data_IF_330350060301
#
_entry.id   IF_330350060301
#
_cell.length_a   1.000
_cell.length_b   1.000
_cell.length_c   1.000
_cell.angle_alpha   90.00
_cell.angle_beta   90.00
_cell.angle_gamma   90.00
#
_symmetry.space_group_name_H-M   'P 1'
#
loop_
_entity.id
_entity.type
_entity.pdbx_description
1 polymer ?
#
# COMPACT_ATOMS: atom_id res chain seq x y z
N UNK A 1 5.58 -12.00 3.45
CA UNK A 1 6.05 -11.42 2.75
C UNK A 1 6.97 -11.79 1.40
N UNK A 2 8.18 -11.80 1.52
CA UNK A 2 8.67 -12.50 0.71
C UNK A 2 8.34 -13.68 -0.28
N UNK A 3 7.56 -14.42 0.24
CA UNK A 3 7.04 -15.30 -1.06
C UNK A 3 6.38 -14.96 -1.87
N UNK A 4 5.56 -14.00 -1.39
CA UNK A 4 4.53 -13.46 -2.64
C UNK A 4 4.69 -12.43 -3.47
N UNK A 5 5.86 -11.89 -2.84
CA UNK A 5 6.56 -11.08 -3.87
C UNK A 5 7.72 -12.21 -5.39
N UNK A 6 7.62 -12.96 -5.07
CA UNK A 6 8.45 -13.46 -6.17
C UNK A 6 7.67 -14.29 -7.20
N UNK A 7 6.15 -14.68 -6.98
CA UNK A 7 5.55 -15.37 -7.58
C UNK A 7 4.19 -14.26 -7.81
N UNK A 8 3.69 -13.23 -7.39
CA UNK A 8 2.87 -12.79 -8.18
C UNK A 8 2.98 -11.10 -8.88
N UNK A 9 2.50 -10.70 -9.85
CA UNK A 9 2.52 -9.43 -10.25
C UNK A 9 2.39 -8.12 -9.19
N UNK A 10 1.55 -8.41 -8.02
CA UNK A 10 1.40 -7.55 -7.45
C UNK A 10 2.44 -6.57 -6.71
N UNK A 11 4.06 -7.41 -6.74
CA UNK A 11 5.41 -7.13 -6.37
C UNK A 11 5.30 -5.76 -7.85
N UNK A 12 5.26 -5.91 -8.95
CA UNK A 12 5.06 -5.06 -9.71
C UNK A 12 4.68 -4.04 -9.86
N UNK A 13 3.21 -4.12 -9.47
CA UNK A 13 2.19 -2.88 -9.00
C UNK A 13 2.94 -2.00 -7.47
N UNK A 14 3.64 -3.00 -6.81
CA UNK A 14 3.99 -2.53 -5.44
C UNK A 14 5.47 -1.92 -5.97
N UNK A 15 6.29 -2.37 -6.71
CA UNK A 15 7.83 -0.99 -7.38
C UNK A 15 6.99 -0.36 -8.07
N UNK A 16 6.17 -0.23 -8.58
CA UNK A 16 5.41 0.99 -9.39
C UNK A 16 4.77 2.24 -8.74
N UNK A 17 4.11 1.72 -7.95
CA UNK A 17 3.52 2.51 -6.83
C UNK A 17 4.70 3.01 -5.53
N UNK A 18 5.48 2.54 -5.68
CA UNK A 18 6.73 3.11 -4.43
C UNK A 18 7.47 3.79 -5.24
N UNK A 19 8.10 3.95 -6.34
CA UNK A 19 8.90 4.54 -6.93
C UNK A 19 7.83 5.64 -7.74
N UNK A 20 6.77 5.59 -7.41
CA UNK A 20 5.61 6.62 -7.51
C UNK A 20 5.64 7.80 -6.22
N UNK A 21 5.86 7.17 -5.07
CA UNK A 21 5.87 7.91 -3.81
C UNK A 21 7.27 8.09 -3.45
N UNK A 22 8.01 7.73 -3.58
CA UNK A 22 9.61 8.34 -3.52
C UNK A 22 9.72 9.28 -4.06
N UNK A 23 9.49 9.52 -5.32
CA UNK A 23 9.52 10.81 -6.11
C UNK A 23 8.72 11.64 -5.79
N UNK A 24 7.49 11.46 -5.18
CA UNK A 24 6.59 12.81 -4.79
C UNK A 24 7.42 12.99 -3.48
N UNK A 25 8.27 12.16 -2.51
CA UNK A 25 8.48 12.43 -1.59
C UNK A 25 10.07 13.57 -1.93
N UNK A 26 10.85 13.14 -2.78
CA UNK A 26 11.79 13.70 -3.15
C UNK A 26 11.31 14.69 -3.67
N UNK A 27 10.28 15.15 -4.51
CA UNK A 27 9.91 16.55 -4.51
C UNK A 27 8.95 17.02 -3.58
N UNK A 28 8.82 16.56 -2.47
CA UNK A 28 8.40 17.29 -1.35
C UNK A 28 9.44 17.87 -0.61
N UNK A 29 10.51 17.55 -0.55
CA UNK A 29 11.75 17.83 0.31
C UNK A 29 12.78 18.19 -0.58
N UNK A 30 12.77 17.92 -1.97
CA UNK A 30 13.84 18.85 -2.94
C UNK A 30 13.27 20.45 -3.26
N UNK A 31 14.23 20.90 -4.63
CA UNK A 31 13.81 22.74 -4.39
C UNK A 31 14.01 22.56 -6.17
N UNK A 32 13.50 23.88 -6.80
CA UNK A 32 13.91 23.73 -8.18
C UNK A 32 13.18 23.00 -9.15
N UNK A 33 13.70 23.00 -10.30
CA UNK A 33 13.33 22.26 -11.12
C UNK A 33 13.08 21.01 -11.64
N UNK A 34 13.99 20.24 -10.55
CA UNK A 34 14.34 18.95 -10.10
C UNK A 34 12.81 18.43 -9.44
N UNK A 35 12.30 19.42 -8.54
CA UNK A 35 11.08 19.40 -8.15
C UNK A 35 10.17 18.81 -8.80
N UNK A 36 10.16 19.92 -9.78
CA UNK A 36 9.13 19.55 -10.71
C UNK A 36 8.95 18.44 -11.56
N UNK A 37 10.06 18.13 -11.80
CA UNK A 37 10.20 16.63 -13.05
C UNK A 37 9.72 15.99 -12.21
N UNK A 38 10.07 16.03 -10.75
CA UNK A 38 9.95 14.82 -9.64
C UNK A 38 8.67 14.19 -9.37
N UNK A 39 7.74 15.85 -9.47
CA UNK A 39 6.52 15.91 -9.29
C UNK A 39 5.54 15.29 -10.26
N UNK A 40 6.03 15.30 -11.95
CA UNK A 40 5.37 15.10 -12.75
C UNK A 40 5.55 13.64 -12.89
N UNK A 41 6.87 13.05 -13.03
CA UNK A 41 7.28 11.56 -12.67
C UNK A 41 6.58 10.79 -11.78
N UNK A 42 6.27 11.59 -10.69
CA UNK A 42 5.47 10.54 -9.56
C UNK A 42 3.79 10.54 -9.62
N UNK A 43 3.26 11.13 -10.30
CA UNK A 43 1.69 11.55 -11.51
C UNK A 43 1.65 10.57 -12.30
N UNK A 44 2.77 10.62 -12.72
CA UNK A 44 2.73 9.75 -14.12
C UNK A 44 2.67 8.15 -13.36
N UNK A 45 3.74 7.53 -12.83
CA UNK A 45 3.56 6.98 -11.78
C UNK A 45 2.56 5.91 -10.97
N UNK A 46 2.19 6.68 -9.77
CA UNK A 46 0.95 6.83 -9.74
C UNK A 46 -0.19 6.18 -10.12
N UNK A 47 -0.50 7.59 -11.39
CA UNK A 47 -1.70 7.55 -12.41
C UNK A 47 -1.71 5.89 -13.06
N UNK A 48 -0.76 5.47 -13.41
CA UNK A 48 -0.52 4.40 -14.24
C UNK A 48 -0.49 3.48 -13.19
N UNK A 49 -0.44 3.36 -11.93
CA UNK A 49 -0.60 2.16 -11.04
C UNK A 49 -1.85 1.92 -11.05
N UNK A 50 -3.18 2.80 -11.14
CA UNK A 50 -4.32 2.97 -11.30
C UNK A 50 -5.07 1.98 -11.74
N UNK A 51 -4.65 1.72 -13.30
CA UNK A 51 -4.76 0.75 -14.38
C UNK A 51 -3.85 -0.54 -14.52
N UNK A 52 -2.82 -0.42 -13.40
CA UNK A 52 -2.28 -2.10 -13.00
C UNK A 52 -3.45 -2.27 -12.27
N UNK A 53 -3.96 -1.80 -11.15
CA UNK A 53 -4.82 -2.58 -9.75
C UNK A 53 -5.74 -1.39 -9.75
N UNK A 54 -7.43 -1.91 -9.52
CA UNK A 54 -8.01 -0.68 -9.35
C UNK A 54 -7.77 -0.33 -7.69
N UNK A 55 -7.57 -1.24 -6.82
CA UNK A 55 -6.99 -0.90 -5.30
C UNK A 55 -5.85 0.11 -5.20
N UNK A 56 -5.24 0.09 -6.17
CA UNK A 56 -4.35 1.46 -6.05
C UNK A 56 -4.31 2.88 -6.31
N UNK A 57 -5.71 2.94 -6.25
CA UNK A 57 -6.13 4.06 -6.07
C UNK A 57 -6.19 4.60 -4.76
N UNK A 58 -6.14 3.80 -3.75
CA UNK A 58 -5.99 4.45 -2.37
C UNK A 58 -4.51 4.65 -2.10
N UNK A 59 -3.13 4.28 -3.01
CA UNK A 59 -2.39 5.33 -3.17
C UNK A 59 -2.39 6.52 -2.79
N UNK A 60 -3.16 7.38 -2.83
CA UNK A 60 -4.06 8.62 -2.93
C UNK A 60 -3.62 8.86 -1.24
N UNK A 61 -3.53 8.03 -0.37
CA UNK A 61 -3.80 8.47 0.78
C UNK A 61 -2.14 8.19 1.18
N UNK A 62 -1.63 7.81 1.33
CA UNK A 62 -0.19 7.53 1.87
C UNK A 62 0.26 8.60 0.83
N UNK A 63 0.21 8.82 -0.39
CA UNK A 63 0.79 10.42 -1.21
C UNK A 63 0.16 11.76 -0.54
N UNK A 64 -1.05 11.74 -0.02
CA UNK A 64 -1.37 12.54 0.56
C UNK A 64 -0.26 12.86 1.81
N UNK A 65 -0.06 11.87 2.78
CA UNK A 65 0.18 11.69 4.27
C UNK A 65 1.93 12.50 3.58
N UNK A 66 2.84 12.14 2.79
CA UNK A 66 3.53 11.91 2.36
C UNK A 66 3.79 14.04 2.41
N UNK A 67 3.02 14.50 1.69
CA UNK A 67 2.94 15.79 1.16
C UNK A 67 2.52 16.62 2.21
N UNK A 68 1.78 15.88 4.00
CA UNK A 68 1.45 16.55 4.93
C UNK A 68 2.67 16.67 5.78
N UNK A 69 3.56 15.67 5.66
CA UNK A 69 4.65 15.31 6.83
C UNK A 69 5.57 16.40 6.09
N UNK A 70 5.81 16.11 4.79
CA UNK A 70 6.95 17.45 4.01
C UNK A 70 6.25 19.16 4.55
N UNK A 71 4.92 19.14 4.90
CA UNK A 71 4.54 20.24 4.57
C UNK A 71 4.36 21.19 3.68
N UNK A 72 4.57 20.46 2.32
CA UNK A 72 4.89 20.96 1.26
C UNK A 72 3.85 20.45 -0.03
N UNK A 73 2.75 21.42 -0.55
CA UNK A 73 1.64 20.61 -1.22
C UNK A 73 1.72 20.84 -2.81
N UNK A 74 3.51 21.75 -3.10
CA UNK A 74 3.79 22.51 -4.17
C UNK A 74 3.70 21.38 -5.40
N UNK A 75 4.44 20.26 -5.19
CA UNK A 75 4.23 18.79 -5.65
C UNK A 75 2.81 18.58 -6.46
N UNK A 76 2.22 18.19 -5.70
CA UNK A 76 0.94 17.65 -6.04
C UNK A 76 0.51 18.12 -7.01
N UNK A 77 0.69 19.37 -7.49
CA UNK A 77 0.20 20.06 -9.26
C UNK A 77 0.88 19.49 -9.81
N UNK A 78 1.90 18.96 -10.04
CA UNK A 78 2.68 18.26 -11.38
C UNK A 78 2.43 16.99 -11.03
N UNK A 79 2.33 16.52 -9.88
CA UNK A 79 1.70 14.96 -9.94
C UNK A 79 0.00 14.61 -10.27
N UNK A 80 -1.15 15.09 -9.79
CA UNK A 80 -2.10 15.69 -10.77
C UNK A 80 -1.70 15.86 -11.95
N UNK A 81 -1.08 17.10 -12.98
CA UNK A 81 -0.77 16.48 -14.46
C UNK A 81 -0.23 15.47 -15.08
N UNK A 82 0.44 14.89 -14.33
CA UNK A 82 1.34 13.37 -14.38
C UNK A 82 0.05 12.73 -14.79
N UNK A 83 -1.00 11.98 -13.32
CA UNK A 83 -1.72 11.59 -13.67
C UNK A 83 -2.54 11.96 -14.10
N UNK A 84 -3.17 12.87 -15.02
CA UNK A 84 -4.25 12.73 -15.92
C UNK A 84 -3.64 13.24 -17.27
N UNK A 85 -2.38 13.21 -17.77
CA UNK A 85 -1.80 12.68 -19.00
C UNK A 85 -2.07 11.42 -18.70
N UNK A 86 -1.98 10.43 -17.92
CA UNK A 86 -2.32 8.95 -18.13
C UNK A 86 -3.57 8.82 -18.56
N UNK A 87 -4.36 8.87 -17.37
CA UNK A 87 -5.87 9.16 -17.47
C UNK A 87 -6.39 9.43 -19.05
N UNK A 88 -6.03 10.71 -19.41
CA UNK A 88 -6.15 11.28 -20.66
C UNK A 88 -5.39 10.38 -22.10
N UNK A 89 -4.58 9.40 -21.83
CA UNK A 89 -3.97 8.35 -22.60
C UNK A 89 -4.49 7.46 -22.75
N UNK A 90 -5.12 6.85 -21.85
CA UNK A 90 -5.88 5.38 -21.59
C UNK A 90 -7.09 6.21 -22.21
N UNK A 91 -8.23 7.22 -21.94
CA UNK A 91 -9.36 7.57 -22.14
C UNK A 91 -9.10 7.51 -23.89
N UNK A 92 -8.10 8.13 -24.13
CA UNK A 92 -7.89 8.39 -25.58
C UNK A 92 -7.80 7.26 -26.69
N UNK A 93 -7.21 5.98 -25.80
CA UNK A 93 -7.23 4.60 -26.17
C UNK A 93 -8.60 3.76 -26.62
N UNK A 94 -9.51 4.68 -25.92
CA UNK A 94 -11.04 3.96 -25.78
C UNK A 94 -11.27 3.43 -24.52
N UNK A 95 -10.18 3.00 -23.74
CA UNK A 95 -10.61 2.88 -21.86
C UNK A 95 -10.97 3.74 -20.97
N UNK A 96 -12.15 3.64 -20.95
CA UNK A 96 -12.72 4.65 -19.57
C UNK A 96 -13.14 3.73 -18.28
N UNK A 97 -11.96 3.90 -17.21
CA UNK A 97 -11.71 3.48 -16.05
C UNK A 97 -12.64 3.22 -14.99
N UNK A 98 -13.95 3.85 -15.16
CA UNK A 98 -15.19 3.64 -14.65
C UNK A 98 -15.96 2.51 -14.91
N UNK A 99 -16.00 2.40 -16.56
CA UNK A 99 -16.51 0.89 -16.99
C UNK A 99 -15.90 0.07 -16.24
N UNK A 100 -14.07 0.04 -17.01
CA UNK A 100 -13.28 -1.22 -16.16
C UNK A 100 -13.83 -1.90 -14.49
N UNK A 101 -13.56 -0.97 -14.05
CA UNK A 101 -14.51 -0.94 -12.51
C UNK A 101 -15.55 -1.14 -12.22
N UNK A 102 -16.52 -0.87 -13.06
CA UNK A 102 -17.63 -1.67 -12.75
C UNK A 102 -18.03 -2.75 -13.34
N UNK A 103 -17.52 -3.42 -14.43
CA UNK A 103 -17.36 -4.39 -15.02
C UNK A 103 -16.61 -5.64 -13.99
N UNK A 104 -15.38 -5.36 -13.51
CA UNK A 104 -14.83 -5.82 -11.96
C UNK A 104 -15.66 -6.11 -10.47
N UNK A 105 -16.29 -5.19 -10.69
CA UNK A 105 -17.03 -5.68 -9.56
C UNK A 105 -17.75 -6.19 -9.72
N UNK A 106 -19.00 -6.08 -10.61
CA UNK A 106 -20.04 -7.13 -11.17
C UNK A 106 -19.17 -8.12 -11.49
N UNK A 107 -18.25 -8.93 -11.99
CA UNK A 107 -17.49 -10.13 -11.83
C UNK A 107 -17.38 -10.60 -10.72
N UNK A 108 -16.72 -9.86 -9.72
CA UNK A 108 -15.97 -10.01 -8.57
C UNK A 108 -17.30 -10.72 -7.40
N UNK A 109 -18.60 -9.75 -7.84
CA UNK A 109 -19.53 -10.04 -6.82
C UNK A 109 -20.79 -11.53 -7.41
N UNK A 110 -20.39 -11.38 -8.92
CA UNK A 110 -21.04 -12.49 -9.45
C UNK A 110 -20.57 -13.80 -9.10
N UNK A 111 -18.89 -14.15 -8.49
CA UNK A 111 -17.99 -15.03 -8.87
C UNK A 111 -18.08 -15.97 -7.43
N UNK A 112 -16.87 -16.46 -7.34
CA UNK A 112 -16.48 -17.08 -5.83
C UNK A 112 -16.62 -15.84 -4.49
N UNK A 113 -16.78 -14.57 -4.89
CA UNK A 113 -17.00 -13.43 -3.35
C UNK A 113 -18.16 -13.90 -2.66
N UNK A 114 -19.19 -14.19 -3.72
CA UNK A 114 -20.43 -14.07 -3.48
C UNK A 114 -20.43 -15.09 -2.36
N UNK A 115 -19.86 -16.25 -2.39
CA UNK A 115 -20.00 -17.11 -1.08
C UNK A 115 -19.00 -16.85 -0.04
N UNK A 116 -18.53 -15.45 0.11
CA UNK A 116 -17.59 -15.20 0.93
C UNK A 116 -18.08 -14.14 1.69
N UNK A 117 -18.81 -14.50 3.33
CA UNK A 117 -19.29 -13.33 4.11
C UNK A 117 -18.25 -12.41 4.45
N UNK A 118 -18.94 -11.12 4.46
CA UNK A 118 -18.23 -10.01 4.35
C UNK A 118 -17.72 -10.03 6.40
N UNK A 119 -18.69 -10.67 7.24
CA UNK A 119 -18.55 -10.45 8.59
C UNK A 119 -17.40 -11.63 8.88
N UNK A 120 -17.11 -12.53 8.48
CA UNK A 120 -15.90 -13.42 8.65
C UNK A 120 -14.83 -12.90 7.94
N UNK A 121 -14.40 -12.49 6.39
CA UNK A 121 -13.56 -11.68 6.00
C UNK A 121 -12.91 -10.57 6.55
N UNK A 122 -13.65 -10.00 6.95
CA UNK A 122 -13.90 -8.45 7.53
C UNK A 122 -12.49 -8.66 8.46
N UNK A 123 -12.60 -9.50 9.46
CA UNK A 123 -11.32 -9.74 10.61
C UNK A 123 -10.25 -10.93 10.03
N UNK A 124 -10.56 -11.93 9.10
CA UNK A 124 -9.48 -12.76 8.73
C UNK A 124 -8.79 -12.62 7.54
N UNK A 125 -8.78 -11.20 7.01
CA UNK A 125 -8.25 -10.57 6.35
C UNK A 125 -7.34 -9.86 6.84
N UNK A 126 -7.43 -9.06 8.02
CA UNK A 126 -6.24 -8.48 8.93
C UNK A 126 -5.67 -9.75 9.70
N UNK A 127 -6.05 -11.10 10.02
CA UNK A 127 -5.51 -11.80 10.47
C UNK A 127 -4.08 -12.60 9.20
N UNK A 128 -4.67 -12.77 7.77
CA UNK A 128 -3.68 -12.67 6.87
C UNK A 128 -2.49 -11.94 6.63
N UNK A 129 -2.54 -10.82 7.18
CA UNK A 129 -2.35 -9.02 6.96
C UNK A 129 -1.18 -9.47 7.92
N UNK A 130 -1.59 -9.95 9.11
CA UNK A 130 -0.23 -10.28 10.41
C UNK A 130 0.60 -11.59 10.24
N UNK A 131 0.10 -12.44 9.20
CA UNK A 131 0.62 -13.49 9.41
C UNK A 131 2.03 -13.09 7.67
N UNK A 132 1.37 -12.38 7.04
CA UNK A 132 1.69 -11.50 5.85
C UNK A 132 3.40 -10.41 6.24
N UNK A 133 2.98 -9.27 7.45
CA UNK A 133 3.62 -8.83 7.60
C UNK A 133 5.03 -8.96 8.39
N UNK A 134 4.18 -10.12 9.38
CA UNK A 134 5.06 -11.00 10.88
C UNK A 134 4.72 -10.55 11.97
N UNK A 135 4.37 -10.73 12.98
CA UNK A 135 4.44 -10.61 14.19
C UNK A 135 5.13 -9.39 14.94
N UNK A 136 6.31 -9.22 14.53
CA UNK A 136 7.13 -7.96 15.42
C UNK A 136 6.66 -6.83 14.35
N UNK A 137 6.29 -6.91 13.31
CA UNK A 137 5.53 -6.11 12.99
C UNK A 137 4.10 -5.25 12.86
N UNK A 138 3.59 -6.32 13.27
CA UNK A 138 2.12 -5.94 13.59
C UNK A 138 2.09 -5.48 14.72
N UNK A 139 3.15 -6.05 16.05
CA UNK A 139 3.48 -5.15 17.49
C UNK A 139 4.26 -3.81 17.41
N UNK A 140 5.17 -3.86 16.65
CA UNK A 140 5.31 -2.35 16.26
C UNK A 140 4.49 -1.46 15.95
N UNK A 141 3.56 -1.55 15.43
CA UNK A 141 2.49 -0.73 14.74
C UNK A 141 1.56 0.27 15.66
N UNK A 142 1.19 -0.75 16.88
CA UNK A 142 1.10 -0.18 18.13
C UNK A 142 1.41 1.44 18.61
N UNK A 143 2.91 1.09 18.17
CA UNK A 143 3.50 2.75 18.28
C UNK A 143 3.37 3.77 17.94
N UNK A 144 3.09 3.31 16.58
CA UNK A 144 2.59 4.45 15.71
C UNK A 144 1.30 5.34 15.87
N UNK A 145 0.73 4.10 16.72
CA UNK A 145 -0.68 5.22 17.54
C UNK A 145 -0.10 6.03 18.60
N UNK A 146 0.95 5.84 18.84
CA UNK A 146 0.98 6.11 20.34
C UNK A 146 0.67 7.71 20.81
N UNK A 147 -0.11 8.21 21.14
CA UNK A 147 -0.43 9.74 21.73
C UNK A 147 0.97 10.46 21.53
N UNK A 148 2.23 10.24 22.08
CA UNK A 148 3.17 10.75 21.36
C UNK A 148 3.69 11.09 20.20
N UNK A 149 3.20 10.02 19.58
CA UNK A 149 3.77 10.01 18.07
C UNK A 149 2.69 10.95 17.37
N UNK A 150 1.48 10.29 17.94
CA UNK A 150 -0.04 11.50 17.01
C UNK A 150 0.69 13.21 17.42
N UNK A 151 0.99 13.57 18.60
CA UNK A 151 1.08 14.45 18.80
C UNK A 151 2.67 15.63 18.49
N UNK A 152 3.88 14.58 18.21
CA UNK A 152 4.98 14.58 17.65
C UNK A 152 5.15 15.30 15.57
N UNK A 153 3.99 14.32 15.43
CA UNK A 153 4.05 14.60 14.12
C UNK A 153 5.19 13.71 13.53
N UNK A 154 5.55 13.07 13.94
CA UNK A 154 6.91 12.43 13.58
C UNK A 154 6.52 11.54 12.07
N UNK A 155 7.52 12.04 10.41
CA UNK A 155 6.83 11.66 9.64
C UNK A 155 6.79 10.45 9.04
N UNK A 156 7.15 9.26 10.31
CA UNK A 156 7.30 7.80 9.42
C UNK A 156 5.75 7.11 10.23
N UNK A 157 5.63 7.57 11.46
CA UNK A 157 4.36 7.30 12.25
C UNK A 157 3.19 7.63 11.40
N UNK A 158 3.26 8.87 11.07
CA UNK A 158 2.27 9.28 9.77
C UNK A 158 2.05 8.70 8.50
N UNK A 159 3.00 8.19 7.96
CA UNK A 159 3.42 7.05 7.24
C UNK A 159 2.58 5.57 7.14
N UNK A 160 2.98 5.88 8.63
CA UNK A 160 2.39 4.20 9.01
C UNK A 160 1.20 3.64 9.34
N UNK A 161 0.62 5.03 9.77
CA UNK A 161 -0.85 5.28 9.54
C UNK A 161 -1.85 5.52 8.58
N UNK A 162 -0.94 6.39 7.71
CA UNK A 162 -1.41 5.93 6.24
C UNK A 162 -1.84 5.06 5.83
N UNK A 163 -0.84 4.03 5.57
CA UNK A 163 -0.99 2.39 5.08
C UNK A 163 -1.66 1.49 5.92
N UNK A 164 -2.02 1.89 7.21
CA UNK A 164 -2.97 0.98 8.05
C UNK A 164 -4.19 1.51 7.69
N UNK A 165 -4.69 2.97 7.84
CA UNK A 165 -6.21 3.51 6.75
C UNK A 165 -6.59 3.03 5.71
N UNK A 166 -5.30 2.90 4.58
CA UNK A 166 -5.66 2.36 3.47
C UNK A 166 -6.08 0.57 3.24
N UNK A 167 -5.07 -0.21 4.48
CA UNK A 167 -5.96 -1.29 4.30
C UNK A 167 -7.54 -1.67 5.67
N UNK A 168 -7.69 -0.63 6.29
CA UNK A 168 -8.99 -0.94 6.64
C UNK A 168 -9.69 0.03 5.22
N UNK A 169 -9.80 0.96 4.61
CA UNK A 169 -10.44 1.42 3.31
C UNK A 169 -10.66 0.30 2.68
N UNK A 170 -9.60 0.06 2.15
CA UNK A 170 -9.99 -1.79 1.61
C UNK A 170 -10.50 -2.46 1.89
N UNK A 171 -10.30 -3.08 2.86
CA UNK A 171 -11.45 -4.11 3.95
C UNK A 171 -12.85 -3.48 3.84
N UNK A 172 -12.88 -2.04 4.11
CA UNK A 172 -14.69 -1.73 4.38
C UNK A 172 -15.34 -1.98 2.72
N UNK A 173 -14.12 -1.81 1.63
CA UNK A 173 -14.56 -1.56 0.33
C UNK A 173 -15.74 -2.91 -0.30
N UNK A 174 -15.17 -3.88 0.50
CA UNK A 174 -15.90 -5.83 0.56
C UNK A 174 -15.24 -5.99 -1.09
N UNK A 175 -14.22 -5.74 -1.70
CA UNK A 175 -13.80 -5.61 -2.65
C UNK A 175 -12.72 -6.73 -2.99
N UNK A 176 -12.21 -6.68 -1.64
CA UNK A 176 -10.99 -8.05 -1.54
C UNK A 176 -11.10 -9.00 -0.42
N UNK A 177 -12.28 -9.80 -0.29
CA UNK A 177 -12.38 -11.20 0.27
C UNK A 177 -11.55 -11.64 0.11
N UNK A 178 -10.75 -12.56 1.20
CA UNK A 178 -9.54 -13.63 0.66
C UNK A 178 -8.25 -13.00 0.11
N UNK A 179 -7.08 -13.78 0.21
CA UNK A 179 -5.97 -13.73 -1.08
C UNK A 179 -5.57 -12.23 -0.49
N UNK A 180 -5.69 -11.51 0.72
CA UNK A 180 -5.45 -10.54 1.18
C UNK A 180 -3.81 -10.40 1.13
N UNK A 181 -2.91 -11.36 1.71
CA UNK A 181 -1.48 -11.37 1.60
C UNK A 181 -1.07 -11.13 0.46
N UNK A 182 -1.30 -11.23 -0.49
CA UNK A 182 -1.36 -10.85 -2.07
C UNK A 182 -1.94 -9.68 -2.49
N UNK A 183 -3.18 -9.35 -2.74
CA UNK A 183 -3.81 -8.16 -2.92
C UNK A 183 -3.06 -6.68 -2.14
N UNK A 184 -2.92 -6.89 -0.86
CA UNK A 184 -2.54 -6.21 -0.31
C UNK A 184 -1.13 -5.87 -0.04
N UNK A 185 -0.26 -6.14 -0.74
CA UNK A 185 1.16 -6.71 -0.75
C UNK A 185 1.60 -5.18 -1.33
N UNK A 186 1.18 -4.43 -2.08
CA UNK A 186 1.51 -3.01 -2.28
C UNK A 186 1.65 -2.28 -1.24
N UNK A 187 0.72 -1.87 -0.56
CA UNK A 187 0.52 -1.62 1.13
C UNK A 187 0.70 -1.90 2.02
N UNK A 188 1.12 -3.35 2.24
CA UNK A 188 1.37 -4.10 2.95
C UNK A 188 2.99 -3.90 3.45
N UNK A 189 3.62 -4.04 2.00
CA UNK A 189 5.08 -3.77 2.32
C UNK A 189 5.80 -3.15 2.97
N UNK A 190 4.92 -1.83 3.41
CA UNK A 190 5.39 -1.11 4.20
C UNK A 190 5.77 -1.32 5.41
N UNK A 191 4.36 -1.99 5.72
CA UNK A 191 4.33 -2.14 7.35
C UNK A 191 5.60 -2.89 7.76
N UNK A 192 5.95 -3.42 6.98
CA UNK A 192 7.00 -4.07 7.23
C UNK A 192 8.48 -3.66 8.11
N UNK A 193 8.67 -2.05 7.96
CA UNK A 193 9.47 -1.31 7.81
C UNK A 193 9.18 -0.56 9.73
N UNK A 194 7.70 -1.34 10.01
CA UNK A 194 7.25 -0.83 11.42
C UNK A 194 8.28 -1.40 12.63
N UNK A 195 9.14 -2.42 12.61
CA UNK A 195 9.64 -3.00 13.66
C UNK A 195 11.01 -1.37 13.82
N UNK A 196 11.72 -0.51 13.30
CA UNK A 196 12.15 0.43 13.35
C UNK A 196 11.55 1.91 14.51
N UNK A 197 10.04 1.52 14.60
CA UNK A 197 9.49 1.92 16.21
C UNK A 197 10.64 1.75 16.97
N UNK A 198 10.94 0.38 17.16
CA UNK A 198 11.11 -0.46 18.17
C UNK A 198 12.82 0.13 19.07
N UNK A 199 13.24 -0.02 20.53
CA UNK A 199 14.43 0.65 20.69
C UNK A 199 15.36 -0.38 19.66
N UNK A 200 16.55 0.21 19.86
CA UNK A 200 17.26 -0.42 18.71
C UNK A 200 18.04 -2.03 19.22
N UNK A 201 17.62 -2.18 20.50
CA UNK A 201 17.94 -3.29 21.58
C UNK A 201 17.42 -4.47 20.94
N UNK A 202 16.05 -4.56 20.08
CA UNK A 202 15.55 -5.33 20.31
C UNK A 202 15.04 -5.56 18.86
N UNK A 203 15.81 -4.56 17.61
CA UNK A 203 16.01 -5.06 16.13
C UNK A 203 16.08 -6.59 15.94
N UNK A 204 17.62 -6.73 16.51
CA UNK A 204 17.93 -7.89 16.06
C UNK A 204 17.10 -9.04 16.36
N UNK A 205 16.06 -9.21 17.19
CA UNK A 205 15.26 -10.39 17.69
C UNK A 205 14.30 -10.35 16.94
N UNK A 206 13.64 -8.75 16.42
CA UNK A 206 12.33 -8.43 15.56
C UNK A 206 12.94 -9.57 14.25
N UNK A 207 13.85 -9.07 13.72
CA UNK A 207 14.32 -9.50 12.70
C UNK A 207 14.36 -10.97 12.84
N UNK A 208 15.25 -11.77 13.52
CA UNK A 208 15.26 -13.43 13.73
C UNK A 208 13.46 -13.94 13.79
N UNK A 209 13.17 -13.07 14.81
CA UNK A 209 11.26 -13.65 14.95
C UNK A 209 10.78 -13.50 13.08
N UNK A 210 11.02 -12.58 12.65
CA UNK A 210 10.68 -12.46 11.17
C UNK A 210 11.04 -13.63 10.11
N UNK A 211 12.22 -13.65 10.39
CA UNK A 211 12.60 -14.92 9.73
C UNK A 211 12.30 -16.23 10.14
N UNK A 212 12.34 -16.44 11.27
CA UNK A 212 11.76 -18.03 11.60
C UNK A 212 10.03 -17.97 11.62
N UNK A 213 9.46 -16.53 11.75
CA UNK A 213 7.71 -16.84 11.36
C UNK A 213 7.69 -17.08 9.66
N UNK A 214 8.32 -16.74 8.85
CA UNK A 214 8.66 -16.33 7.54
C UNK A 214 8.53 -18.35 6.97
N UNK A 215 9.61 -18.73 7.96
CA UNK A 215 10.04 -19.92 7.38
C UNK A 215 8.81 -20.99 7.94
N UNK A 216 8.46 -21.08 8.79
CA UNK A 216 7.39 -21.82 9.76
C UNK A 216 6.09 -21.90 8.56
N UNK A 217 5.44 -20.13 8.46
CA UNK A 217 4.82 -20.40 7.25
C UNK A 217 4.87 -20.68 6.47
N UNK A 218 5.90 -20.73 5.81
CA UNK A 218 6.21 -21.23 3.99
C UNK A 218 6.15 -22.72 4.52
N UNK A 219 6.44 -23.23 5.55
CA UNK A 219 6.81 -24.94 6.00
C UNK A 219 5.71 -25.52 6.29
N UNK A 220 4.41 -24.80 7.53
CA UNK A 220 3.76 -25.76 7.76
C UNK A 220 2.27 -24.90 7.08
N UNK A 221 2.37 -24.12 6.43
CA UNK A 221 1.13 -23.66 5.86
C UNK A 221 0.95 -24.15 4.02
N UNK A 222 -0.11 -24.61 3.68
CA UNK A 222 -0.39 -24.91 2.36
C UNK A 222 -1.07 -24.14 1.54
N UNK A 223 0.03 -22.92 1.13
CA UNK A 223 -1.10 -22.05 0.15
C UNK A 223 -1.01 -22.85 -1.42
N UNK A 224 -2.40 -22.76 -1.51
CA UNK A 224 -3.09 -23.45 -2.36
C UNK A 224 -2.86 -22.63 -3.44
N UNK A 225 -1.55 -21.42 -4.21
CA UNK A 225 -1.26 -20.44 -5.36
C UNK A 225 -0.86 -21.38 -6.06
#
# INVERSE_FOLDING_TARGET
>A
MAIWIAVSADAYFAGVAAWGLTLLALAATGAGRFSTGASVAAGLLLGFSIYLDYGLVLMAIPAFAVLMVARNYYPLVGAIVGALAVVATFTGAGFWWFDGLSLLRHRYLSGIAMNRPFAYWSWANFASLICAIGLPAATALRRAFGTSALRSRRGFECIMIAFVVVLVVADVSALSKAETERIWLPFAVWLVAAPALLPRRSHRFCLGAQAVGALLINSLILTTW
#
